data_IF_081147627826
#
_entry.id   IF_081147627826
#
_cell.length_a   1.000
_cell.length_b   1.000
_cell.length_c   1.000
_cell.angle_alpha   90.00
_cell.angle_beta   90.00
_cell.angle_gamma   90.00
#
_symmetry.space_group_name_H-M   'P 1'
#
loop_
_entity.id
_entity.type
_entity.pdbx_description
1 polymer ?
#
# COMPACT_ATOMS: atom_id res chain seq x y z
N UNK A 1 9.76 26.38 -14.94
CA UNK A 1 10.62 25.83 -13.57
C UNK A 1 9.50 24.90 -13.19
N UNK A 2 10.21 23.92 -12.44
CA UNK A 2 9.78 22.62 -12.07
C UNK A 2 9.33 23.67 -10.25
N UNK A 3 7.76 23.87 -10.28
CA UNK A 3 7.68 24.10 -8.38
C UNK A 3 6.99 22.54 -8.18
N UNK A 4 7.19 22.52 -6.87
CA UNK A 4 7.13 21.20 -5.78
C UNK A 4 5.92 21.34 -4.65
N UNK A 5 5.21 21.08 -4.54
CA UNK A 5 4.07 21.45 -3.23
C UNK A 5 4.13 20.33 -2.15
N UNK A 6 4.36 20.51 -1.50
CA UNK A 6 4.34 19.16 -0.18
C UNK A 6 3.02 18.64 -0.21
N UNK A 7 2.36 17.58 -0.23
CA UNK A 7 0.98 16.85 -0.59
C UNK A 7 0.62 16.84 1.27
N UNK A 8 1.08 17.29 2.29
CA UNK A 8 0.59 17.37 3.29
C UNK A 8 -0.26 18.28 3.86
N UNK A 9 0.40 19.23 3.72
CA UNK A 9 0.45 21.09 4.16
C UNK A 9 0.51 21.95 3.20
N UNK A 10 0.43 21.23 1.52
CA UNK A 10 -0.13 21.98 0.72
C UNK A 10 1.16 23.20 0.44
N UNK A 11 2.16 23.48 0.66
CA UNK A 11 3.29 24.76 0.89
C UNK A 11 4.12 24.24 -0.10
N UNK A 12 4.84 24.94 -0.92
CA UNK A 12 5.63 24.64 -1.86
C UNK A 12 6.84 24.91 -1.70
N UNK A 13 7.78 23.55 -2.05
CA UNK A 13 8.86 23.91 -1.88
C UNK A 13 9.89 23.92 -2.84
N UNK A 14 10.92 24.88 -1.97
CA UNK A 14 12.26 25.77 -3.26
C UNK A 14 13.33 24.57 -2.88
N UNK A 15 13.62 23.40 -4.16
CA UNK A 15 14.50 22.98 -4.17
C UNK A 15 15.51 23.82 -3.42
N UNK A 16 16.15 24.96 -3.52
CA UNK A 16 17.25 25.92 -3.42
C UNK A 16 17.21 26.29 -2.05
N UNK A 17 16.13 26.23 -0.84
CA UNK A 17 15.98 26.68 0.35
C UNK A 17 16.28 25.65 1.21
N UNK A 18 15.35 24.21 0.81
CA UNK A 18 14.98 23.24 1.55
C UNK A 18 15.18 22.03 0.61
N UNK A 19 15.66 20.54 1.65
CA UNK A 19 15.40 19.51 1.02
C UNK A 19 13.68 18.81 1.21
N UNK A 20 13.78 18.25 -0.63
CA UNK A 20 12.70 17.51 -1.09
C UNK A 20 12.41 16.49 -0.63
N UNK A 21 11.49 15.53 0.13
CA UNK A 21 11.40 14.13 0.49
C UNK A 21 10.58 13.87 -0.67
N UNK A 22 10.34 12.28 -1.32
CA UNK A 22 9.67 11.68 -1.65
C UNK A 22 9.21 10.49 -1.07
N UNK A 23 8.09 10.33 -0.45
CA UNK A 23 7.91 8.96 -0.17
C UNK A 23 6.97 8.03 -1.13
N UNK A 24 7.47 6.85 -1.49
CA UNK A 24 6.71 5.89 -1.99
C UNK A 24 5.96 4.84 -0.93
N UNK A 25 4.90 4.87 -1.07
CA UNK A 25 3.90 3.88 -0.66
C UNK A 25 3.58 2.68 -1.34
N UNK A 26 3.59 1.34 -1.05
CA UNK A 26 3.32 -0.24 -1.78
C UNK A 26 2.42 -0.36 -0.60
N UNK A 27 1.71 -1.72 -0.99
CA UNK A 27 0.66 -2.20 -0.24
C UNK A 27 0.17 -3.50 -1.01
N UNK A 28 0.50 -4.56 -0.58
CA UNK A 28 0.24 -5.83 -1.20
C UNK A 28 -1.24 -6.70 -0.43
N UNK A 29 -1.60 -6.78 -0.45
CA UNK A 29 -2.86 -8.09 0.17
C UNK A 29 -2.03 -9.41 0.33
N UNK A 30 -1.72 -9.48 1.45
CA UNK A 30 -1.78 -11.05 1.64
C UNK A 30 -2.49 -11.91 2.08
N UNK A 31 -2.26 -13.05 0.88
CA UNK A 31 -3.64 -14.28 1.07
C UNK A 31 -2.39 -15.47 1.62
N UNK A 32 -3.17 -15.80 2.97
CA UNK A 32 -2.14 -17.20 3.46
C UNK A 32 -2.99 -18.77 2.39
N UNK A 33 -2.12 -19.23 2.35
CA UNK A 33 -2.28 -20.74 1.44
C UNK A 33 -3.44 -21.59 2.47
N UNK A 34 -4.67 -21.30 1.50
CA UNK A 34 -6.05 -22.71 2.27
C UNK A 34 -5.23 -23.85 2.06
N UNK A 35 -5.07 -24.19 3.60
CA UNK A 35 -3.96 -25.69 3.89
C UNK A 35 -5.32 -26.53 3.43
N UNK A 36 -5.43 -26.98 2.26
CA UNK A 36 -6.75 -28.43 1.94
C UNK A 36 -5.70 -29.17 1.10
N UNK A 37 -5.33 -30.07 1.59
CA UNK A 37 -5.30 -31.47 0.62
C UNK A 37 -4.60 -31.66 -0.46
N UNK A 38 -3.42 -32.03 -0.16
CA UNK A 38 -2.66 -32.54 -1.71
C UNK A 38 -3.34 -33.92 -2.14
N UNK A 39 -4.54 -33.98 -2.80
CA UNK A 39 -4.81 -34.96 -3.21
C UNK A 39 -4.12 -35.75 -4.69
N UNK A 40 -3.95 -36.75 -4.40
CA UNK A 40 -2.79 -37.17 -5.58
C UNK A 40 -3.49 -37.87 -6.51
N UNK A 41 -2.83 -36.40 -7.43
CA UNK A 41 -3.32 -35.96 -8.55
C UNK A 41 -2.26 -36.79 -9.68
N UNK A 42 -2.13 -37.90 -9.82
CA UNK A 42 -0.59 -38.34 -11.03
C UNK A 42 -1.57 -38.18 -12.36
N UNK A 43 -3.28 -38.28 -12.44
CA UNK A 43 -3.94 -38.58 -13.52
C UNK A 43 -4.13 -36.95 -14.33
N UNK A 44 -3.96 -35.96 -12.97
CA UNK A 44 -4.71 -34.32 -13.66
C UNK A 44 -4.14 -33.38 -14.39
N UNK A 45 -4.22 -33.64 -15.96
CA UNK A 45 -4.31 -32.72 -16.54
C UNK A 45 -3.65 -31.35 -16.15
N UNK A 46 -2.42 -31.26 -15.39
CA UNK A 46 -2.14 -30.00 -14.36
C UNK A 46 -2.06 -28.76 -15.61
N UNK A 47 -1.44 -28.94 -16.64
CA UNK A 47 -1.64 -28.25 -17.68
C UNK A 47 -2.56 -27.46 -18.53
N UNK A 48 -3.60 -27.94 -18.37
CA UNK A 48 -4.83 -27.95 -18.75
C UNK A 48 -5.95 -27.26 -18.55
N UNK A 49 -5.69 -27.58 -16.72
CA UNK A 49 -6.37 -27.15 -15.80
C UNK A 49 -5.74 -25.57 -15.33
N UNK A 50 -3.49 -25.44 -15.53
CA UNK A 50 -3.45 -24.23 -15.23
C UNK A 50 -3.90 -23.19 -16.89
N UNK A 51 -3.98 -23.85 -17.89
CA UNK A 51 -4.45 -22.92 -19.25
C UNK A 51 -5.74 -22.49 -18.99
N UNK A 52 -6.90 -23.06 -18.56
CA UNK A 52 -7.95 -22.76 -18.07
C UNK A 52 -8.01 -21.62 -17.23
N UNK A 53 -7.39 -21.66 -16.13
CA UNK A 53 -7.19 -20.66 -14.82
C UNK A 53 -6.84 -19.51 -15.80
N UNK A 54 -5.84 -19.58 -16.44
CA UNK A 54 -4.90 -18.20 -17.11
C UNK A 54 -5.84 -17.83 -18.18
N UNK A 55 -6.64 -18.64 -18.65
CA UNK A 55 -7.65 -17.82 -19.91
C UNK A 55 -9.16 -17.09 -18.88
N UNK A 56 -9.99 -17.83 -17.84
CA UNK A 56 -10.49 -17.05 -17.10
C UNK A 56 -9.98 -15.90 -16.46
N UNK A 57 -8.59 -15.30 -16.22
CA UNK A 57 -7.96 -14.66 -15.71
C UNK A 57 -7.88 -13.22 -16.32
N UNK A 58 -7.29 -13.65 -18.14
CA UNK A 58 -7.24 -12.77 -18.81
C UNK A 58 -8.48 -12.37 -19.73
N UNK A 59 -9.86 -13.05 -19.72
CA UNK A 59 -10.69 -12.87 -20.07
C UNK A 59 -11.83 -11.78 -18.62
N UNK A 60 -11.29 -11.93 -17.34
CA UNK A 60 -11.77 -10.92 -16.66
C UNK A 60 -10.91 -9.95 -16.63
N UNK A 61 -11.22 -8.88 -16.60
CA UNK A 61 -10.55 -7.54 -16.08
C UNK A 61 -11.45 -7.18 -14.59
N UNK A 62 -10.53 -8.82 -13.68
CA UNK A 62 -11.44 -9.52 -12.75
C UNK A 62 -11.26 -8.26 -11.88
N UNK A 63 -12.48 -7.81 -10.73
CA UNK A 63 -13.21 -7.36 -9.88
C UNK A 63 -11.83 -7.68 -8.06
N UNK A 64 -11.41 -8.72 -8.68
CA UNK A 64 -10.45 -9.36 -7.40
C UNK A 64 -8.74 -8.85 -8.03
N UNK A 65 -8.69 -8.75 -9.26
CA UNK A 65 -7.28 -7.35 -9.40
C UNK A 65 -7.65 -6.29 -9.63
N UNK A 66 -9.04 -5.90 -9.55
CA UNK A 66 -9.38 -4.42 -9.39
C UNK A 66 -9.03 -3.48 -7.93
N UNK A 67 -7.91 -3.21 -8.03
CA UNK A 67 -7.70 -1.76 -7.53
C UNK A 67 -7.37 -2.51 -5.59
N UNK A 68 -7.70 -3.60 -5.69
CA UNK A 68 -7.52 -4.07 -4.10
C UNK A 68 -6.62 -5.05 -3.94
N UNK A 69 -5.53 -5.65 -4.36
CA UNK A 69 -4.40 -6.58 -4.74
C UNK A 69 -3.50 -5.59 -4.14
N UNK A 70 -3.25 -4.69 -5.50
CA UNK A 70 -1.40 -4.08 -5.28
C UNK A 70 -2.03 -2.41 -5.01
N UNK A 71 -1.46 -1.92 -4.75
CA UNK A 71 -1.48 -0.29 -4.77
C UNK A 71 0.05 0.45 -4.30
N UNK A 72 0.32 1.24 -5.18
CA UNK A 72 1.48 2.18 -5.11
C UNK A 72 1.42 3.55 -5.25
N UNK A 73 2.08 4.34 -4.42
CA UNK A 73 1.70 6.07 -4.14
C UNK A 73 2.79 6.35 -3.74
N UNK A 74 2.48 7.77 -4.58
CA UNK A 74 4.22 8.44 -4.52
C UNK A 74 3.91 10.20 -3.88
N UNK A 75 4.22 10.39 -2.56
CA UNK A 75 4.26 11.50 -2.19
C UNK A 75 5.51 12.19 -2.12
N UNK A 76 5.05 13.87 -2.18
CA UNK A 76 6.39 14.89 -2.39
C UNK A 76 6.20 15.38 -0.54
N UNK A 77 7.09 15.45 0.12
CA UNK A 77 6.83 16.26 1.41
C UNK A 77 8.21 17.21 1.78
N UNK A 78 7.55 18.41 2.22
CA UNK A 78 8.78 18.77 2.73
C UNK A 78 9.59 18.55 3.97
N UNK A 79 10.68 19.18 4.55
CA UNK A 79 11.23 18.55 5.77
C UNK A 79 10.25 18.36 6.93
N UNK A 80 9.67 19.46 7.63
CA UNK A 80 8.53 19.47 8.64
C UNK A 80 7.94 17.98 8.46
N UNK A 81 7.22 18.00 7.16
CA UNK A 81 6.52 17.03 7.41
C UNK A 81 6.74 15.71 7.17
N UNK A 82 8.46 15.15 6.32
CA UNK A 82 8.79 13.81 6.33
C UNK A 82 8.55 13.89 7.77
N UNK A 83 9.63 14.79 8.75
CA UNK A 83 9.80 14.86 10.15
C UNK A 83 8.42 14.11 11.13
N UNK A 84 7.54 14.40 10.73
CA UNK A 84 6.08 14.20 11.19
C UNK A 84 5.94 12.98 10.49
N UNK A 85 6.23 12.33 9.52
CA UNK A 85 5.57 11.31 8.55
C UNK A 85 6.53 9.92 9.66
N UNK A 86 7.83 10.02 9.57
CA UNK A 86 8.60 9.35 9.54
C UNK A 86 8.54 8.77 11.41
N UNK A 87 7.93 9.75 12.19
CA UNK A 87 6.85 9.18 13.62
C UNK A 87 6.19 8.69 13.67
N UNK A 88 4.96 8.42 12.75
CA UNK A 88 3.71 7.91 12.54
C UNK A 88 3.51 7.95 11.23
N UNK A 89 3.93 6.95 10.65
CA UNK A 89 4.06 6.74 8.88
C UNK A 89 2.12 6.07 8.68
N UNK A 90 2.06 5.24 9.71
CA UNK A 90 0.30 4.21 9.39
C UNK A 90 -0.47 5.38 10.41
N UNK A 91 -0.25 6.41 10.87
CA UNK A 91 -1.44 7.57 10.92
C UNK A 91 -2.03 6.99 12.69
N UNK A 92 -1.56 6.24 13.27
CA UNK A 92 -1.56 5.61 15.21
C UNK A 92 -2.42 7.18 15.58
N UNK A 93 -3.26 6.89 16.05
CA UNK A 93 -3.77 7.90 17.18
C UNK A 93 -3.05 7.43 18.96
N UNK A 94 -2.61 7.90 19.16
CA UNK A 94 -2.14 7.80 20.39
C UNK A 94 -2.89 8.64 21.45
N UNK A 95 -4.07 7.76 21.38
CA UNK A 95 -5.43 7.90 22.84
C UNK A 95 -4.65 8.56 24.07
N UNK A 96 -4.86 9.76 23.98
CA UNK A 96 -3.91 9.81 25.71
C UNK A 96 -5.02 9.28 26.42
N UNK A 97 -4.47 8.76 27.14
CA UNK A 97 -5.14 7.91 28.43
C UNK A 97 -5.44 9.08 29.53
N UNK A 98 -6.36 10.02 28.84
CA UNK A 98 -6.74 11.19 30.13
C UNK A 98 -7.09 10.84 31.41
N UNK A 99 -6.01 10.14 32.17
CA UNK A 99 -6.53 9.89 33.77
C UNK A 99 -7.00 11.44 34.50
N UNK A 100 -8.25 11.37 34.43
CA UNK A 100 -9.37 12.01 35.56
C UNK A 100 -8.64 11.74 36.66
N UNK A 101 -8.23 12.67 37.51
CA UNK A 101 -7.95 12.58 38.84
C UNK A 101 -9.39 12.85 39.57
N UNK A 102 -9.73 11.75 40.37
CA UNK A 102 -10.63 11.83 41.42
C UNK A 102 -10.76 12.57 42.15
N UNK A 103 -11.72 14.17 42.12
CA UNK A 103 -11.68 14.97 43.35
C UNK A 103 -12.64 14.49 44.35
#
# INVERSE_FOLDING_TARGET
>A
MIHYSCDRCGRPIDPQDELRYVVRVEVEAVMEPLDGEVVDDSDRDHLMELHDILERADDAANPLLGDGVYFRQRYDLCSDCHRKYRRNPVGKENVKQLNFSQN
#
